data_IF_698516828606
#
_entry.id   IF_698516828606
#
_cell.length_a   1.000
_cell.length_b   1.000
_cell.length_c   1.000
_cell.angle_alpha   90.00
_cell.angle_beta   90.00
_cell.angle_gamma   90.00
#
_symmetry.space_group_name_H-M   'P 1'
#
loop_
_entity.id
_entity.type
_entity.pdbx_description
1 polymer ?
#
# COMPACT_ATOMS: atom_id res chain seq x y z
N UNK A 1 -15.97 -15.59 -8.81
CA UNK A 1 -15.16 -15.34 -7.33
C UNK A 1 -13.82 -14.82 -7.84
N UNK A 2 -13.17 -15.40 -8.93
CA UNK A 2 -12.06 -14.99 -9.40
C UNK A 2 -11.91 -13.61 -10.12
N UNK A 3 -12.54 -13.49 -10.55
CA UNK A 3 -12.75 -11.80 -11.23
C UNK A 3 -12.85 -10.83 -10.45
N UNK A 4 -13.93 -11.20 -9.51
CA UNK A 4 -13.75 -10.19 -7.98
C UNK A 4 -12.78 -10.06 -7.72
N UNK A 5 -11.73 -10.72 -6.67
CA UNK A 5 -10.87 -10.82 -6.36
C UNK A 5 -9.77 -9.79 -7.36
N UNK A 6 -9.60 -10.24 -8.92
CA UNK A 6 -8.30 -9.63 -9.77
C UNK A 6 -8.72 -8.04 -9.68
N UNK A 7 -10.40 -7.75 -9.83
CA UNK A 7 -11.02 -6.53 -10.27
C UNK A 7 -10.22 -5.56 -8.82
N UNK A 8 -10.94 -5.99 -7.55
CA UNK A 8 -10.02 -5.39 -6.51
C UNK A 8 -8.68 -5.44 -6.22
N UNK A 9 -7.82 -6.80 -6.25
CA UNK A 9 -6.92 -6.41 -6.23
C UNK A 9 -6.04 -4.85 -7.21
N UNK A 10 -7.24 -5.15 -8.66
CA UNK A 10 -6.59 -3.78 -9.18
C UNK A 10 -6.59 -2.24 -8.82
N UNK A 11 -7.98 -2.39 -8.67
CA UNK A 11 -8.18 -1.31 -7.72
C UNK A 11 -7.23 -0.56 -6.36
N UNK A 12 -6.86 -1.64 -5.63
CA UNK A 12 -5.92 -1.59 -4.75
C UNK A 12 -4.44 -1.43 -5.09
N UNK A 13 -4.05 -1.20 -6.00
CA UNK A 13 -2.77 -1.16 -6.91
C UNK A 13 -2.74 -0.02 -7.33
N UNK A 14 -4.05 0.22 -8.41
CA UNK A 14 -4.36 1.65 -9.26
C UNK A 14 -4.80 3.17 -7.92
N UNK A 15 -4.89 2.44 -6.89
CA UNK A 15 -5.12 3.27 -5.52
C UNK A 15 -3.85 4.04 -5.35
N UNK A 16 -2.92 2.50 -4.68
CA UNK A 16 -1.16 3.03 -4.18
C UNK A 16 -0.79 3.88 -5.12
N UNK A 17 -0.70 3.46 -6.94
CA UNK A 17 0.09 4.32 -7.95
C UNK A 17 -0.31 5.77 -7.87
N UNK A 18 -1.67 6.18 -7.69
CA UNK A 18 -2.22 7.61 -7.45
C UNK A 18 -1.92 8.05 -6.25
N UNK A 19 -1.68 7.69 -4.96
CA UNK A 19 -1.14 8.21 -3.75
C UNK A 19 0.76 8.05 -4.13
N UNK A 20 1.02 7.49 -4.60
CA UNK A 20 2.95 7.43 -4.80
C UNK A 20 3.06 8.99 -5.60
N UNK A 21 2.35 8.98 -7.14
CA UNK A 21 2.19 10.01 -7.80
C UNK A 21 2.30 11.26 -6.70
N UNK A 22 1.16 10.95 -5.98
CA UNK A 22 0.66 12.15 -5.20
C UNK A 22 1.73 12.95 -4.55
N UNK A 23 1.97 11.89 -3.78
CA UNK A 23 2.95 11.98 -2.93
C UNK A 23 4.43 12.79 -3.91
N UNK A 24 4.70 11.92 -4.44
CA UNK A 24 5.93 12.52 -5.07
C UNK A 24 5.46 13.84 -6.07
N UNK A 25 4.57 14.22 -6.32
CA UNK A 25 3.97 15.58 -6.87
C UNK A 25 4.48 16.66 -5.60
N UNK A 26 4.02 16.07 -4.84
CA UNK A 26 3.83 17.18 -3.24
C UNK A 26 5.64 17.04 -2.76
N UNK A 27 6.50 16.32 -3.02
CA UNK A 27 7.59 16.22 -3.02
C UNK A 27 8.72 17.30 -3.72
N UNK A 28 8.20 17.32 -4.81
CA UNK A 28 8.99 17.45 -5.60
C UNK A 28 8.16 19.11 -6.06
N UNK A 29 7.49 19.88 -5.48
CA UNK A 29 6.22 21.32 -5.67
C UNK A 29 6.19 22.29 -3.90
N UNK A 30 6.00 21.00 -3.21
CA UNK A 30 6.12 21.45 -2.33
C UNK A 30 7.15 21.91 -1.13
N UNK A 31 7.91 20.53 -1.57
CA UNK A 31 9.11 20.33 -0.85
C UNK A 31 8.95 19.30 0.36
N UNK A 32 8.06 18.47 0.61
CA UNK A 32 7.43 17.27 1.09
C UNK A 32 8.20 16.46 1.74
N UNK A 33 8.97 15.85 2.63
CA UNK A 33 9.95 14.47 2.80
C UNK A 33 8.83 13.54 2.31
N UNK A 34 9.86 12.64 1.24
CA UNK A 34 9.00 11.41 0.60
C UNK A 34 8.80 10.60 1.68
N UNK A 35 7.67 9.63 1.93
CA UNK A 35 7.79 8.14 2.27
C UNK A 35 8.85 7.57 2.45
N UNK A 36 9.20 7.14 3.53
CA UNK A 36 10.71 6.49 3.64
C UNK A 36 10.16 4.74 3.89
N UNK A 37 9.73 3.98 2.88
CA UNK A 37 9.38 2.66 2.54
C UNK A 37 10.68 1.53 3.46
N UNK A 38 11.96 2.22 2.94
CA UNK A 38 13.28 1.33 3.89
C UNK A 38 12.76 1.49 5.16
N UNK A 39 12.51 2.17 5.52
CA UNK A 39 11.75 1.87 7.29
C UNK A 39 10.72 0.90 7.85
N UNK A 40 9.74 0.98 6.82
CA UNK A 40 8.80 -0.23 6.74
C UNK A 40 9.10 -1.23 6.53
N UNK A 41 10.35 -1.65 5.72
CA UNK A 41 10.66 -2.49 5.59
C UNK A 41 11.65 -3.03 6.67
N UNK A 42 12.10 -2.39 7.28
CA UNK A 42 13.53 -2.39 8.71
C UNK A 42 12.52 -2.92 9.29
N UNK A 43 11.39 -2.36 9.56
CA UNK A 43 10.25 -2.62 11.00
C UNK A 43 9.96 -4.41 10.60
N UNK A 44 9.60 -4.30 9.45
CA UNK A 44 8.94 -5.94 8.25
C UNK A 44 9.84 -7.09 9.02
N UNK A 45 11.39 -6.45 8.67
CA UNK A 45 12.51 -7.67 8.55
C UNK A 45 12.73 -8.02 9.93
N UNK A 46 12.69 -6.78 11.47
CA UNK A 46 12.60 -7.47 12.65
C UNK A 46 11.76 -8.17 13.40
N UNK A 47 10.33 -8.08 12.77
CA UNK A 47 9.38 -9.06 13.28
C UNK A 47 9.52 -10.41 13.42
N UNK A 48 9.71 -11.02 12.53
CA UNK A 48 10.39 -12.17 13.24
C UNK A 48 11.17 -12.91 14.27
N UNK A 49 11.89 -11.53 14.73
CA UNK A 49 12.88 -11.83 16.08
C UNK A 49 11.89 -11.48 17.38
N UNK A 50 11.22 -11.49 17.02
CA UNK A 50 9.60 -10.39 18.31
C UNK A 50 9.90 -9.36 18.15
N UNK A 51 10.57 -8.71 17.78
CA UNK A 51 10.43 -7.16 17.88
C UNK A 51 9.58 -6.19 16.88
N UNK A 52 8.48 -6.36 17.45
CA UNK A 52 7.40 -5.51 16.91
C UNK A 52 7.32 -4.30 16.85
N UNK A 53 7.83 -3.79 18.47
CA UNK A 53 8.07 -2.02 18.49
C UNK A 53 9.45 -1.88 18.16
N UNK A 54 9.97 -1.08 17.96
CA UNK A 54 11.27 -0.15 17.90
C UNK A 54 11.34 1.05 18.27
N UNK A 55 11.74 1.48 19.63
CA UNK A 55 11.62 2.96 19.93
C UNK A 55 12.61 3.79 18.53
N UNK A 56 13.33 3.44 18.35
CA UNK A 56 13.63 4.41 16.81
C UNK A 56 14.06 3.57 15.73
N UNK A 57 13.61 3.39 15.00
CA UNK A 57 13.38 2.83 13.37
C UNK A 57 14.40 2.94 12.77
N UNK A 58 15.50 4.57 12.78
CA UNK A 58 16.58 4.69 12.11
C UNK A 58 17.77 4.50 13.40
N UNK A 59 17.76 3.93 14.13
CA UNK A 59 19.00 3.31 15.04
C UNK A 59 18.79 1.59 14.88
N UNK A 60 17.74 1.45 14.05
CA UNK A 60 17.87 -0.54 13.93
C UNK A 60 18.73 -0.33 13.02
N UNK A 61 19.28 -1.89 13.04
CA UNK A 61 20.41 -2.63 12.18
C UNK A 61 19.61 -2.53 10.86
N UNK A 62 19.95 -1.91 9.77
CA UNK A 62 19.35 -2.12 8.40
C UNK A 62 19.32 -3.86 8.16
N UNK A 63 18.46 -4.44 7.41
CA UNK A 63 18.01 -5.68 6.65
C UNK A 63 18.46 -5.77 5.94
N UNK A 64 18.91 -6.82 5.01
CA UNK A 64 18.76 -6.75 3.98
C UNK A 64 17.43 -6.94 2.68
N UNK A 65 17.72 -5.90 1.91
CA UNK A 65 16.73 -6.21 1.15
C UNK A 65 15.12 -5.15 1.62
N UNK A 66 15.58 -4.27 3.12
CA UNK A 66 14.26 -3.88 3.31
C UNK A 66 13.67 -2.60 2.81
N UNK A 67 14.32 -2.05 1.38
CA UNK A 67 13.60 -0.89 0.62
C UNK A 67 12.71 -1.69 -0.21
N UNK A 68 13.00 -3.03 -0.48
CA UNK A 68 12.12 -3.75 -1.69
C UNK A 68 10.70 -4.33 -0.46
N UNK A 69 11.26 -5.03 0.70
CA UNK A 69 10.46 -5.91 1.77
C UNK A 69 9.56 -4.27 1.69
N UNK A 70 9.40 -3.36 2.23
CA UNK A 70 8.62 -1.69 2.37
C UNK A 70 7.79 -1.61 1.22
N UNK A 71 8.31 -1.61 0.25
CA UNK A 71 7.47 -1.54 -0.98
C UNK A 71 6.69 -2.48 -1.25
N UNK A 72 6.78 -4.09 -1.48
CA UNK A 72 6.24 -5.04 -1.50
C UNK A 72 4.88 -4.82 -0.51
N UNK A 73 5.44 -4.63 1.15
CA UNK A 73 4.35 -4.77 1.94
C UNK A 73 3.31 -3.43 1.59
N UNK A 74 3.87 -2.29 1.36
CA UNK A 74 2.75 -0.95 0.95
C UNK A 74 2.02 -1.81 -0.24
N UNK A 75 2.51 -2.06 -1.46
CA UNK A 75 1.16 -2.99 -2.32
C UNK A 75 0.50 -3.36 -1.99
N UNK A 76 1.25 -4.78 -0.72
CA UNK A 76 0.18 -5.98 -0.39
C UNK A 76 -1.23 -5.57 0.80
N UNK A 77 -1.16 -4.31 1.55
CA UNK A 77 -1.67 -3.32 1.90
C UNK A 77 -2.75 -2.51 1.32
N UNK A 78 -2.15 -1.90 -0.28
CA UNK A 78 -3.31 -1.31 -1.18
C UNK A 78 -4.02 -2.57 -1.54
N UNK A 79 -3.85 -3.62 -1.98
CA UNK A 79 -4.38 -5.10 -2.55
C UNK A 79 -5.56 -5.21 -1.46
N UNK A 80 -5.00 -5.26 0.16
CA UNK A 80 -6.10 -5.74 0.81
C UNK A 80 -7.20 -4.59 0.98
N UNK A 81 -6.50 -3.39 1.04
CA UNK A 81 -8.07 -2.25 1.11
C UNK A 81 -9.09 -3.17 -0.24
N UNK A 82 -8.12 -2.99 -0.96
CA UNK A 82 -9.20 -3.19 -2.50
C UNK A 82 -10.15 -4.00 -2.59
N UNK A 83 -9.38 -5.12 -1.77
CA UNK A 83 -10.34 -6.46 -1.21
C UNK A 83 -11.25 -6.22 -0.44
N UNK A 84 -11.01 -5.20 0.77
CA UNK A 84 -11.51 -5.06 1.61
C UNK A 84 -13.03 -3.67 1.52
N UNK A 85 -12.82 -3.41 0.59
CA UNK A 85 -13.76 -2.58 -0.17
C UNK A 85 -14.62 -3.06 -0.55
N UNK A 86 -14.06 -3.77 -1.69
CA UNK A 86 -15.67 -4.78 -2.26
C UNK A 86 -16.60 -6.17 -1.24
N UNK A 87 -15.60 -6.31 -0.25
CA UNK A 87 -16.22 -7.14 1.09
C UNK A 87 -17.03 -6.28 1.89
N UNK A 88 -16.91 -5.04 1.88
CA UNK A 88 -17.82 -3.81 2.48
C UNK A 88 -18.75 -3.44 2.04
N UNK A 89 -18.76 -2.87 0.64
CA UNK A 89 -20.13 -2.60 -0.47
C UNK A 89 -20.60 -3.62 -1.44
N UNK A 90 -19.97 -4.77 -1.34
CA UNK A 90 -20.74 -5.41 -2.06
C UNK A 90 -20.21 -5.32 -3.85
N UNK A 91 -19.60 -6.01 -4.69
CA UNK A 91 -18.90 -6.19 -6.20
C UNK A 91 -20.33 -5.29 -7.13
N UNK A 92 -20.85 -5.62 -6.60
CA UNK A 92 -21.79 -4.62 -7.59
C UNK A 92 -21.90 -2.92 -7.59
N UNK A 93 -21.62 -2.42 -6.59
CA UNK A 93 -21.46 -0.93 -6.24
C UNK A 93 -20.34 -0.90 -6.50
N UNK A 94 -18.79 -1.04 -6.47
CA UNK A 94 -17.26 -0.82 -6.60
C UNK A 94 -17.19 -1.49 -8.17
N UNK A 95 -17.36 -2.20 -8.28
CA UNK A 95 -16.87 -2.75 -9.89
C UNK A 95 -17.93 -2.80 -11.07
N UNK A 96 -19.22 -2.56 -11.07
CA UNK A 96 -20.28 -2.33 -11.87
C UNK A 96 -19.57 -0.66 -12.80
N UNK A 97 -19.70 -0.83 -14.16
CA UNK A 97 -19.33 0.15 -14.90
C UNK A 97 -20.60 1.39 -14.53
N UNK A 98 -20.66 2.30 -14.25
CA UNK A 98 -21.40 3.75 -14.22
C UNK A 98 -22.62 3.25 -15.32
N UNK A 99 -24.03 2.92 -14.86
CA UNK A 99 -24.95 3.03 -15.99
C UNK A 99 -25.29 4.43 -16.54
N UNK A 100 -24.89 4.73 -17.74
CA UNK A 100 -25.21 6.14 -18.20
C UNK A 100 -27.38 6.21 -17.93
N UNK A 101 -27.45 7.24 -16.49
CA UNK A 101 -28.83 7.50 -16.45
C UNK A 101 -29.31 8.15 -17.87
N UNK A 102 -29.97 7.24 -18.85
CA UNK A 102 -30.73 7.74 -19.86
C UNK A 102 -32.52 8.34 -19.44
#
# INVERSE_FOLDING_TARGET
MTDIIIKSARVGIGGTIVLDLYAFLLQRLFGVPATNWQMVGRWLGHMPSGSFVQTNLGQVKPVPGEHALGWIFHYVIGIAYGLLLVAIWGADGCLSPASPSL
#
